data_IF_176500108408
#
_entry.id   IF_176500108408
#
_cell.length_a   1.000
_cell.length_b   1.000
_cell.length_c   1.000
_cell.angle_alpha   90.00
_cell.angle_beta   90.00
_cell.angle_gamma   90.00
#
_symmetry.space_group_name_H-M   'P 1'
#
loop_
_entity.id
_entity.type
_entity.pdbx_description
1 polymer ?
#
# COMPACT_ATOMS: atom_id res chain seq x y z
N UNK A 1 50.33 3.39 -10.96
CA UNK A 1 49.34 3.78 -11.24
C UNK A 1 47.74 3.57 -10.34
N UNK A 2 47.29 4.82 -9.84
CA UNK A 2 46.38 4.87 -9.15
C UNK A 2 44.84 4.60 -10.04
N UNK A 3 44.32 3.44 -9.98
CA UNK A 3 42.79 3.59 -10.72
C UNK A 3 41.97 4.98 -9.93
N UNK A 4 41.61 5.82 -10.93
CA UNK A 4 41.13 6.86 -10.76
C UNK A 4 39.50 6.29 -11.35
N UNK A 5 38.75 5.54 -10.21
CA UNK A 5 37.62 4.80 -10.32
C UNK A 5 36.63 6.27 -10.57
N UNK A 6 36.47 6.72 -11.62
CA UNK A 6 35.23 7.66 -12.22
C UNK A 6 34.30 7.87 -10.93
N UNK A 7 34.12 9.07 -10.03
CA UNK A 7 33.13 9.03 -9.04
C UNK A 7 31.84 8.69 -9.59
N UNK A 8 31.29 8.94 -10.40
CA UNK A 8 30.05 9.06 -11.26
C UNK A 8 29.84 7.22 -11.39
N UNK A 9 30.93 6.56 -12.07
CA UNK A 9 30.98 5.32 -12.19
C UNK A 9 30.53 4.71 -10.97
N UNK A 10 31.40 4.94 -9.58
CA UNK A 10 31.16 4.71 -8.15
C UNK A 10 29.74 4.52 -7.78
N UNK A 11 28.97 5.81 -7.94
CA UNK A 11 27.55 5.93 -7.78
C UNK A 11 26.84 4.92 -8.66
N UNK A 12 26.79 4.89 -10.06
CA UNK A 12 26.05 3.89 -10.54
C UNK A 12 26.21 2.56 -10.31
N UNK A 13 27.28 1.89 -9.50
CA UNK A 13 28.10 0.98 -8.74
C UNK A 13 26.57 0.32 -7.63
N UNK A 14 26.65 1.28 -7.22
CA UNK A 14 25.33 1.44 -5.90
C UNK A 14 24.06 0.99 -6.55
N UNK A 15 23.67 1.66 -7.67
CA UNK A 15 22.04 1.35 -7.96
C UNK A 15 21.64 0.07 -8.76
N UNK A 16 20.79 -0.25 -8.32
CA UNK A 16 19.97 -1.24 -9.02
C UNK A 16 20.06 -1.61 -10.49
N UNK A 17 20.35 -2.35 -11.10
CA UNK A 17 20.85 -2.66 -12.49
C UNK A 17 19.58 -2.42 -12.92
N UNK A 18 19.34 -1.63 -14.39
CA UNK A 18 18.05 -1.26 -15.25
C UNK A 18 17.06 -2.20 -14.98
N UNK A 19 17.16 -3.87 -15.32
CA UNK A 19 16.24 -4.51 -15.28
C UNK A 19 15.41 -4.84 -14.18
N UNK A 20 16.15 -4.77 -12.81
CA UNK A 20 15.81 -4.67 -11.42
C UNK A 20 14.91 -3.37 -11.51
N UNK A 21 15.21 -1.98 -11.73
CA UNK A 21 14.14 -1.04 -11.48
C UNK A 21 13.45 -0.67 -12.50
N UNK A 22 13.00 -1.62 -13.72
CA UNK A 22 12.08 -1.65 -14.23
C UNK A 22 11.09 -2.45 -13.75
N UNK A 23 11.39 -3.66 -12.61
CA UNK A 23 10.67 -4.57 -12.27
C UNK A 23 10.24 -3.94 -10.74
N UNK A 24 11.06 -2.89 -9.88
CA UNK A 24 10.59 -2.33 -9.25
C UNK A 24 9.55 -0.70 -9.41
N UNK A 25 10.06 -0.57 -10.77
CA UNK A 25 8.44 0.42 -11.51
C UNK A 25 7.41 -0.20 -11.58
N UNK A 26 7.22 -1.29 -11.96
CA UNK A 26 6.55 -2.18 -12.50
C UNK A 26 5.75 -2.29 -11.13
N UNK A 27 6.19 -3.10 -10.23
CA UNK A 27 5.17 -3.23 -8.52
C UNK A 27 5.03 -1.59 -8.22
N UNK A 28 6.08 -0.46 -8.54
CA UNK A 28 5.10 0.60 -7.93
C UNK A 28 3.71 0.85 -8.64
N UNK A 29 4.14 1.08 -9.87
CA UNK A 29 2.97 0.93 -10.75
C UNK A 29 1.43 0.40 -10.99
N UNK A 30 1.89 -1.12 -10.41
CA UNK A 30 0.52 -1.82 -9.81
C UNK A 30 -0.19 -1.42 -8.79
N UNK A 31 0.99 -1.22 -7.88
CA UNK A 31 0.34 -0.87 -6.62
C UNK A 31 -0.61 0.43 -6.28
N UNK A 32 0.08 1.67 -7.08
CA UNK A 32 -0.90 2.75 -7.57
C UNK A 32 -1.94 2.67 -8.45
N UNK A 33 -2.30 1.52 -9.29
CA UNK A 33 -3.27 1.20 -9.86
C UNK A 33 -4.40 0.38 -9.43
N UNK A 34 -3.94 0.14 -8.04
CA UNK A 34 -4.49 -0.75 -7.34
C UNK A 34 -5.47 0.12 -6.13
N UNK A 35 -4.39 0.69 -5.76
CA UNK A 35 -4.99 2.48 -4.58
C UNK A 35 -6.36 2.96 -5.34
N UNK A 36 -5.56 2.76 -6.45
CA UNK A 36 -6.89 4.38 -7.59
C UNK A 36 -7.88 3.60 -7.84
N UNK A 37 -7.93 2.50 -8.51
CA UNK A 37 -8.84 1.60 -8.70
C UNK A 37 -10.23 1.04 -7.20
N UNK A 38 -9.15 0.97 -6.02
CA UNK A 38 -9.73 0.43 -5.04
C UNK A 38 -11.02 1.63 -4.42
N UNK A 39 -10.81 3.27 -4.70
CA UNK A 39 -11.35 3.93 -4.45
C UNK A 39 -12.59 4.44 -5.47
N UNK A 40 -12.55 4.21 -6.63
CA UNK A 40 -13.13 4.25 -7.63
C UNK A 40 -14.24 2.63 -8.06
N UNK A 41 -13.98 2.12 -7.79
CA UNK A 41 -15.01 0.66 -8.17
C UNK A 41 -15.74 0.72 -6.79
N UNK A 42 -17.10 0.70 -7.41
CA UNK A 42 -18.31 0.67 -6.56
C UNK A 42 -18.34 -0.12 -5.65
N UNK A 43 -17.89 -1.59 -5.47
CA UNK A 43 -17.70 -1.73 -4.79
C UNK A 43 -17.44 -1.60 -3.37
N UNK A 44 -16.47 -0.45 -3.39
CA UNK A 44 -16.42 -0.07 -1.55
C UNK A 44 -17.42 0.87 -1.33
N UNK A 45 -18.07 0.97 -1.92
CA UNK A 45 -19.41 1.49 -1.53
C UNK A 45 -20.26 0.37 -0.59
N UNK A 46 -20.39 -0.66 -1.34
CA UNK A 46 -21.31 -1.76 -0.24
C UNK A 46 -20.40 -2.21 0.82
N UNK A 47 -19.51 -1.67 1.11
CA UNK A 47 -18.70 -2.05 2.09
C UNK A 47 -19.33 -1.77 3.56
N UNK A 48 -19.66 -0.37 3.82
CA UNK A 48 -20.64 0.18 4.55
C UNK A 48 -21.96 -0.70 4.91
N UNK A 49 -22.65 -1.16 4.21
CA UNK A 49 -23.77 -1.88 4.01
C UNK A 49 -23.63 -3.12 4.52
N UNK A 50 -21.98 -3.55 3.75
CA UNK A 50 -22.09 -5.51 4.41
C UNK A 50 -22.08 -5.11 5.56
N UNK A 51 -21.10 -4.19 6.53
CA UNK A 51 -20.68 -4.13 7.66
C UNK A 51 -22.34 -3.79 8.42
N UNK A 52 -22.77 -2.67 7.98
CA UNK A 52 -24.14 -2.34 9.12
C UNK A 52 -24.78 -3.50 9.11
N UNK A 53 -24.97 -4.21 7.91
CA UNK A 53 -26.11 -5.63 7.93
C UNK A 53 -24.94 -6.80 9.34
N UNK A 54 -24.11 -7.06 8.77
CA UNK A 54 -22.95 -7.84 9.60
C UNK A 54 -23.41 -7.23 11.45
N UNK A 55 -23.47 -6.12 11.44
CA UNK A 55 -23.42 -5.50 12.68
C UNK A 55 -24.88 -5.69 13.37
N UNK A 56 -26.06 -5.42 12.31
CA UNK A 56 -27.59 -5.70 12.70
C UNK A 56 -27.50 -7.04 13.05
N UNK A 57 -26.85 -8.11 12.09
CA UNK A 57 -27.08 -9.68 12.81
C UNK A 57 -26.47 -9.71 14.14
N UNK A 58 -25.55 -9.72 14.17
CA UNK A 58 -24.17 -9.59 15.64
C UNK A 58 -25.14 -9.14 16.21
N UNK A 59 -25.78 -7.77 16.52
CA UNK A 59 -26.64 -7.39 17.41
C UNK A 59 -27.81 -8.29 17.96
N UNK A 60 -28.65 -8.81 16.85
CA UNK A 60 -29.86 -9.85 16.81
C UNK A 60 -29.74 -10.91 17.74
N UNK A 61 -28.36 -11.77 17.66
CA UNK A 61 -28.00 -12.77 18.02
C UNK A 61 -27.54 -12.71 19.78
N UNK A 62 -26.65 -11.66 19.79
CA UNK A 62 -25.90 -11.48 21.23
C UNK A 62 -26.70 -10.64 22.03
N UNK A 63 -28.04 -9.80 21.66
CA UNK A 63 -28.61 -8.81 22.18
C UNK A 63 -27.59 -7.68 22.63
N UNK A 64 -26.47 -7.33 22.49
CA UNK A 64 -25.81 -6.08 22.77
C UNK A 64 -24.75 -6.36 21.28
N UNK A 65 -24.76 -4.77 21.21
CA UNK A 65 -23.49 -4.25 20.09
C UNK A 65 -22.40 -4.47 20.24
N UNK A 66 -21.77 -5.36 19.51
CA UNK A 66 -20.02 -5.57 19.61
C UNK A 66 -19.31 -4.34 19.51
N UNK A 67 -18.69 -3.99 20.00
CA UNK A 67 -17.25 -2.91 20.61
C UNK A 67 -17.15 -2.48 18.79
N UNK A 68 -16.46 -3.30 18.36
CA UNK A 68 -16.15 -3.36 16.90
C UNK A 68 -16.97 -2.63 15.97
N UNK A 69 -18.53 -3.15 16.25
CA UNK A 69 -19.85 -2.34 15.40
C UNK A 69 -19.91 -1.00 15.29
N UNK A 70 -19.66 -0.38 17.01
CA UNK A 70 -19.97 0.68 17.58
C UNK A 70 -18.98 1.70 16.59
N UNK A 71 -17.33 0.78 16.60
CA UNK A 71 -16.59 1.86 16.18
C UNK A 71 -16.18 1.88 14.84
N UNK A 72 -16.65 0.91 13.65
CA UNK A 72 -17.50 0.92 12.56
C UNK A 72 -18.20 2.00 11.85
N UNK A 73 -19.36 1.86 12.98
CA UNK A 73 -20.56 2.70 12.82
C UNK A 73 -20.32 4.01 12.89
N UNK A 74 -19.16 4.43 13.58
CA UNK A 74 -18.99 5.74 14.27
C UNK A 74 -18.76 6.92 12.51
N UNK A 75 -19.18 7.84 12.72
CA UNK A 75 -18.91 8.86 11.55
C UNK A 75 -17.54 9.00 11.25
N UNK A 76 -17.48 8.63 9.81
CA UNK A 76 -15.76 8.74 9.18
C UNK A 76 -15.50 7.67 9.72
N UNK A 77 -15.47 7.05 10.57
CA UNK A 77 -14.50 5.65 10.87
C UNK A 77 -14.21 4.48 9.37
N UNK A 78 -15.68 4.41 8.49
CA UNK A 78 -15.34 4.14 6.93
C UNK A 78 -14.60 5.21 6.14
N UNK A 79 -14.35 6.29 5.89
CA UNK A 79 -13.30 7.01 4.86
C UNK A 79 -11.99 6.98 5.53
N UNK A 80 -12.03 6.60 7.48
CA UNK A 80 -10.75 6.65 7.57
C UNK A 80 -9.87 5.51 7.70
N UNK A 81 -10.42 4.13 7.63
CA UNK A 81 -10.03 2.61 7.40
C UNK A 81 -9.64 2.84 5.81
N UNK A 82 -10.76 3.24 5.10
CA UNK A 82 -10.14 3.05 3.57
C UNK A 82 -9.05 3.99 3.56
N UNK A 83 -8.64 5.14 4.23
CA UNK A 83 -7.65 5.57 3.90
C UNK A 83 -6.44 5.53 4.63
N UNK A 84 -6.89 4.35 6.04
CA UNK A 84 -5.64 3.74 5.93
C UNK A 84 -4.78 2.64 5.05
N UNK A 85 -5.83 1.83 4.62
CA UNK A 85 -5.68 1.14 3.08
C UNK A 85 -4.61 2.03 2.65
N UNK A 86 -5.03 2.75 1.82
CA UNK A 86 -4.36 3.37 0.92
C UNK A 86 -2.86 3.89 1.07
N UNK A 87 -2.86 4.56 2.81
CA UNK A 87 -1.87 5.25 3.25
C UNK A 87 -0.53 4.50 3.04
N UNK A 88 -1.42 2.78 3.44
CA UNK A 88 -0.30 1.47 3.99
C UNK A 88 0.31 1.26 2.72
N UNK A 89 -0.07 1.26 1.22
CA UNK A 89 0.67 0.91 -0.08
C UNK A 89 2.15 0.90 0.00
N UNK A 90 2.35 2.17 0.67
CA UNK A 90 3.87 2.37 0.64
C UNK A 90 4.43 1.32 1.45
N UNK A 91 4.08 1.11 2.44
CA UNK A 91 4.49 -0.11 3.27
C UNK A 91 4.77 -1.66 2.72
N UNK A 92 3.27 -2.16 1.74
CA UNK A 92 3.08 -3.39 1.12
C UNK A 92 4.13 -3.58 -0.36
N UNK A 93 4.46 -2.28 -0.31
CA UNK A 93 6.05 -1.59 -1.65
C UNK A 93 6.63 -2.27 -1.20
N UNK A 94 7.24 -1.61 0.31
CA UNK A 94 8.99 -2.23 0.72
C UNK A 94 8.80 -3.59 1.30
N UNK A 95 7.47 -4.19 1.74
CA UNK A 95 7.54 -5.29 1.80
C UNK A 95 7.73 -6.00 0.51
N UNK A 96 7.01 -5.93 0.09
CA UNK A 96 6.83 -6.95 -1.11
C UNK A 96 8.63 -6.90 -2.19
N UNK A 97 8.67 -5.76 -2.93
CA UNK A 97 9.76 -5.00 -4.01
C UNK A 97 10.95 -5.17 -2.98
N UNK A 98 10.89 -3.91 -1.89
CA UNK A 98 12.43 -3.59 -1.36
C UNK A 98 12.90 -5.21 -0.40
N UNK A 99 12.01 -5.76 0.63
CA UNK A 99 12.80 -6.82 1.39
C UNK A 99 13.06 -8.25 0.28
N UNK A 100 12.47 -8.54 -0.76
CA UNK A 100 11.96 -9.54 -1.19
C UNK A 100 13.31 -9.25 -2.61
N UNK A 101 12.94 -8.61 -3.16
CA UNK A 101 13.39 -8.30 -4.55
C UNK A 101 14.94 -7.17 -4.87
N UNK A 102 15.11 -6.65 -3.63
CA UNK A 102 16.34 -5.83 -3.77
C UNK A 102 16.14 -4.31 -4.36
N UNK A 103 14.49 -3.81 -4.47
CA UNK A 103 14.16 -2.51 -4.89
C UNK A 103 14.71 -1.73 -3.47
N UNK A 104 15.14 -0.43 -4.05
CA UNK A 104 15.00 0.44 -3.07
C UNK A 104 13.53 0.95 -2.52
N UNK A 105 13.85 1.60 -1.18
CA UNK A 105 12.63 1.74 -0.74
C UNK A 105 11.32 2.82 -1.27
N UNK A 106 10.35 2.62 -1.04
CA UNK A 106 9.21 3.44 -1.76
C UNK A 106 9.55 5.01 -1.69
N UNK A 107 10.18 5.10 -0.83
CA UNK A 107 10.26 6.82 -0.53
C UNK A 107 11.36 7.48 -1.61
N UNK A 108 12.46 6.57 -1.96
CA UNK A 108 13.52 6.58 -2.31
C UNK A 108 13.96 5.89 -4.07
N UNK A 109 12.35 5.54 -4.12
CA UNK A 109 12.46 4.48 -5.61
C UNK A 109 12.86 5.11 -6.85
N UNK A 110 12.14 6.77 -7.21
CA UNK A 110 13.13 7.39 -8.08
C UNK A 110 13.93 8.44 -8.31
N UNK A 111 15.12 8.31 -6.95
CA UNK A 111 16.09 8.57 -6.90
C UNK A 111 16.85 7.69 -6.95
N UNK A 112 16.76 6.53 -6.88
CA UNK A 112 17.54 5.18 -6.75
C UNK A 112 17.39 4.33 -8.03
N UNK A 113 16.63 4.38 -9.29
CA UNK A 113 16.07 3.76 -10.60
C UNK A 113 15.48 5.28 -10.75
#
# INVERSE_FOLDING_TARGET
>A
MENHLDPFAQVLSNKPGPVICALCLTLYHFFQYINNAIFQIPLIKAVPEAIQMTCFLLTDIEHLSPPVCEALLTSGAMPAVLKAIADSMGSFYNMVASQTMGCPPYQTLFDNC
#
